data_IF_541056847890
#
_entry.id   IF_541056847890
#
_cell.length_a   1.000
_cell.length_b   1.000
_cell.length_c   1.000
_cell.angle_alpha   90.00
_cell.angle_beta   90.00
_cell.angle_gamma   90.00
#
_symmetry.space_group_name_H-M   'P 1'
#
loop_
_entity.id
_entity.type
_entity.pdbx_description
1 polymer ?
#
# COMPACT_ATOMS: atom_id res chain seq x y z
N UNK A 1 -2.45 0.96 -0.05
CA UNK A 1 -2.59 0.68 1.39
C UNK A 1 -0.97 1.72 1.54
N UNK A 2 -0.46 1.88 2.30
CA UNK A 2 0.62 2.80 2.84
C UNK A 2 1.08 2.76 4.44
N UNK A 3 1.63 1.73 4.63
CA UNK A 3 2.41 1.69 5.96
C UNK A 3 2.91 2.94 6.71
N UNK A 4 2.78 2.99 7.75
CA UNK A 4 3.37 3.76 8.75
C UNK A 4 4.75 3.38 9.31
N UNK A 5 6.07 3.44 9.71
CA UNK A 5 6.80 3.40 10.34
C UNK A 5 7.49 1.57 10.00
N UNK A 6 8.87 1.71 9.63
CA UNK A 6 9.38 0.29 9.42
C UNK A 6 9.35 -0.27 11.06
N UNK A 7 9.88 0.12 12.21
CA UNK A 7 9.69 -0.26 13.47
C UNK A 7 8.38 -1.22 13.93
N UNK A 8 6.79 -0.03 13.26
CA UNK A 8 5.83 -0.63 14.16
C UNK A 8 5.53 -1.75 13.04
N UNK A 9 6.01 -1.83 11.61
CA UNK A 9 5.52 -3.28 11.08
C UNK A 9 6.38 -4.18 11.63
N UNK A 10 7.73 -4.31 11.78
CA UNK A 10 8.21 -5.31 12.62
C UNK A 10 7.29 -5.62 13.47
N UNK A 11 6.47 -5.53 14.47
CA UNK A 11 5.56 -5.79 15.70
C UNK A 11 4.36 -6.40 14.76
N UNK A 12 3.67 -5.94 13.72
CA UNK A 12 2.95 -6.12 13.81
C UNK A 12 2.48 -7.51 12.30
N UNK A 13 3.80 -7.41 11.96
CA UNK A 13 4.10 -8.26 10.26
C UNK A 13 3.22 -9.42 10.23
N UNK A 14 2.92 -10.01 11.67
CA UNK A 14 1.80 -11.22 11.44
C UNK A 14 0.82 -10.72 11.30
N UNK A 15 -0.09 -9.87 11.71
CA UNK A 15 -1.41 -9.77 11.70
C UNK A 15 -2.15 -9.22 10.38
N UNK A 16 -0.95 -9.16 9.53
CA UNK A 16 -1.42 -8.72 7.65
C UNK A 16 -1.89 -9.87 6.87
N UNK A 17 -1.59 -10.98 7.61
CA UNK A 17 -1.90 -12.07 6.59
C UNK A 17 -3.29 -12.56 5.78
N UNK A 18 -4.52 -11.91 6.98
CA UNK A 18 -5.92 -11.70 6.84
C UNK A 18 -6.44 -10.59 6.73
N UNK A 19 -6.17 -9.89 7.13
CA UNK A 19 -6.19 -8.51 6.84
C UNK A 19 -6.43 -7.11 5.98
N UNK A 20 -6.55 -8.31 4.90
CA UNK A 20 -7.46 -7.59 3.57
C UNK A 20 -7.93 -8.47 2.66
N UNK A 21 -8.99 -9.23 3.80
CA UNK A 21 -9.78 -10.46 2.95
C UNK A 21 -10.67 -9.57 2.33
N UNK A 22 -11.56 -10.07 1.18
CA UNK A 22 -12.87 -9.83 0.48
C UNK A 22 -12.49 -8.66 -0.31
N UNK A 23 -11.01 -8.27 -0.82
CA UNK A 23 -10.51 -7.21 -1.53
C UNK A 23 -10.40 -7.66 -2.44
N UNK A 24 -10.75 -7.38 -4.22
CA UNK A 24 -10.57 -7.54 -5.40
C UNK A 24 -8.72 -7.17 -5.50
N UNK A 25 -8.53 -6.09 -5.31
CA UNK A 25 -7.19 -5.20 -6.24
C UNK A 25 -6.58 -4.91 -4.47
N UNK A 26 -5.13 -4.81 -4.10
CA UNK A 26 -4.18 -4.19 -3.00
C UNK A 26 -3.39 -3.43 -3.92
N UNK A 27 -3.22 -2.30 -4.10
CA UNK A 27 -1.86 -1.95 -4.05
C UNK A 27 -1.02 -1.42 -3.10
N UNK A 28 -0.14 -2.32 -2.91
CA UNK A 28 0.89 -2.31 -1.04
C UNK A 28 2.36 -1.42 -1.76
N UNK A 29 1.95 -0.07 -1.01
CA UNK A 29 3.16 0.75 -1.37
C UNK A 29 4.12 1.05 -0.05
N UNK A 30 5.40 0.91 -0.48
CA UNK A 30 6.69 1.54 0.73
C UNK A 30 6.46 1.98 1.67
N UNK A 31 6.29 1.45 3.07
CA UNK A 31 5.88 2.08 4.17
C UNK A 31 6.91 3.36 3.93
N UNK A 32 6.03 4.46 4.77
CA UNK A 32 6.66 5.78 5.32
C UNK A 32 7.24 5.97 6.03
N UNK A 33 8.74 6.07 5.99
CA UNK A 33 9.97 5.58 7.10
C UNK A 33 9.78 7.14 8.01
N UNK A 34 9.87 7.13 9.39
CA UNK A 34 9.80 7.88 10.33
C UNK A 34 10.25 7.62 11.42
N UNK A 35 11.53 8.39 11.75
CA UNK A 35 12.11 7.83 13.36
C UNK A 35 12.15 6.19 13.55
N UNK A 36 13.01 5.93 12.78
CA UNK A 36 13.24 4.33 12.35
C UNK A 36 14.19 4.45 13.26
N UNK A 37 14.15 2.59 13.79
CA UNK A 37 15.08 1.86 14.53
C UNK A 37 16.18 1.54 13.20
N UNK A 38 17.55 1.91 12.95
CA UNK A 38 18.23 1.75 12.25
C UNK A 38 18.57 0.15 12.14
N UNK A 39 18.98 -0.07 12.97
CA UNK A 39 19.49 -2.34 13.35
C UNK A 39 18.06 -3.13 12.46
N UNK A 40 17.01 -2.29 12.05
CA UNK A 40 16.24 -3.62 11.43
C UNK A 40 16.06 -3.47 10.19
N UNK A 41 15.69 -4.60 9.46
CA UNK A 41 15.66 -5.03 7.88
C UNK A 41 14.43 -3.45 7.36
N UNK A 42 14.32 -3.28 6.47
CA UNK A 42 13.33 -2.60 5.95
C UNK A 42 12.78 -3.38 5.45
N UNK A 43 11.54 -3.38 6.16
CA UNK A 43 10.75 -4.30 5.19
C UNK A 43 10.07 -4.09 3.78
N UNK A 44 9.93 -4.30 2.24
CA UNK A 44 9.45 -4.16 1.07
C UNK A 44 7.94 -4.48 1.13
N UNK A 45 7.41 -3.97 0.34
CA UNK A 45 5.76 -4.41 0.20
C UNK A 45 6.22 -6.01 -0.70
N UNK A 46 6.51 -6.62 -1.52
CA UNK A 46 6.79 -7.59 -1.67
C UNK A 46 7.16 -8.86 -0.31
N UNK A 47 7.95 -8.22 0.43
CA UNK A 47 7.88 -8.88 2.18
C UNK A 47 6.69 -9.50 3.00
N UNK A 48 5.49 -8.19 2.83
CA UNK A 48 4.46 -8.56 3.02
C UNK A 48 3.45 -9.31 2.10
N UNK A 49 3.58 -9.05 0.97
CA UNK A 49 2.37 -9.46 0.12
C UNK A 49 2.60 -11.31 -0.08
N UNK A 50 4.08 -11.99 0.36
CA UNK A 50 4.15 -13.41 0.38
C UNK A 50 3.09 -13.76 1.39
N UNK A 51 2.99 -13.04 2.17
CA UNK A 51 2.66 -13.72 3.67
C UNK A 51 1.23 -13.48 3.66
N UNK A 52 0.77 -12.63 2.82
CA UNK A 52 -1.01 -12.81 3.17
C UNK A 52 -1.85 -14.32 2.25
N UNK A 53 -3.03 -14.20 2.78
CA UNK A 53 -3.71 -15.37 2.91
C UNK A 53 -4.13 -15.50 0.85
N UNK A 54 -4.25 -14.48 0.40
CA UNK A 54 -4.02 -14.08 -1.11
C UNK A 54 -3.66 -13.35 -1.83
N UNK A 55 -2.18 -13.88 -1.70
CA UNK A 55 -1.36 -12.99 -2.17
C UNK A 55 -1.67 -12.07 -3.98
N UNK A 56 -2.58 -13.26 -4.41
CA UNK A 56 -2.63 -13.07 -5.97
C UNK A 56 -3.40 -11.51 -6.44
N UNK A 57 -4.24 -11.42 -5.29
CA UNK A 57 -4.95 -9.77 -5.24
C UNK A 57 -4.04 -8.85 -4.85
N UNK A 58 -2.45 -8.78 -4.25
CA UNK A 58 -1.68 -7.95 -3.93
C UNK A 58 -0.81 -7.45 -5.03
N UNK A 59 0.04 -6.85 -5.20
CA UNK A 59 1.06 -6.06 -5.52
C UNK A 59 1.79 -4.87 -5.38
N UNK A 60 3.15 -5.30 -5.59
CA UNK A 60 4.35 -3.49 -5.00
C UNK A 60 3.67 -2.53 -5.81
N UNK A 61 3.25 -1.53 -5.62
CA UNK A 61 3.22 -0.53 -5.95
C UNK A 61 3.95 0.89 -5.79
N UNK A 62 4.24 2.23 -6.36
CA UNK A 62 5.27 3.45 -5.61
C UNK A 62 3.78 4.19 -6.44
N UNK A 63 4.21 5.63 -5.70
CA UNK A 63 3.54 7.25 -6.15
C UNK A 63 3.64 7.54 -7.31
N UNK A 64 3.03 6.36 -8.32
CA UNK A 64 3.63 7.11 -9.94
C UNK A 64 3.03 7.01 -10.39
N UNK A 65 2.78 7.29 -12.42
CA UNK A 65 2.22 7.50 -13.26
C UNK A 65 1.54 6.23 -13.67
N UNK A 66 2.36 4.81 -13.07
CA UNK A 66 1.86 3.21 -13.57
C UNK A 66 0.76 3.40 -12.49
N UNK A 67 0.88 3.69 -11.22
CA UNK A 67 -0.10 3.40 -10.47
C UNK A 67 -0.94 4.42 -10.51
N UNK A 68 -1.06 5.98 -10.74
CA UNK A 68 -1.96 6.49 -11.31
C UNK A 68 -3.10 6.58 -12.57
N UNK A 69 -2.67 5.57 -13.32
CA UNK A 69 -3.23 5.13 -14.86
C UNK A 69 -4.09 4.06 -13.88
N UNK A 70 -3.54 3.07 -13.41
CA UNK A 70 -4.56 1.90 -13.08
C UNK A 70 -5.34 2.24 -12.23
N UNK A 71 -5.10 3.05 -11.14
CA UNK A 71 -6.12 3.78 -10.78
C UNK A 71 -8.13 3.94 -10.85
N UNK A 72 -6.91 5.03 -12.18
CA UNK A 72 -8.10 5.39 -12.66
C UNK A 72 -9.14 4.45 -14.04
N UNK A 73 -8.00 3.81 -14.19
CA UNK A 73 -8.76 2.32 -14.99
C UNK A 73 -10.11 2.05 -14.14
N UNK A 74 -9.64 1.42 -12.60
CA UNK A 74 -10.09 1.16 -12.05
C UNK A 74 -11.76 1.73 -11.86
N UNK A 75 -11.54 2.93 -11.35
CA UNK A 75 -12.49 4.17 -10.72
C UNK A 75 -13.54 4.29 -12.23
N UNK A 76 -12.55 3.71 -13.38
CA UNK A 76 -13.52 4.17 -14.27
C UNK A 76 -14.63 2.48 -14.66
N UNK A 77 -13.90 1.62 -14.26
CA UNK A 77 -14.11 0.23 -13.86
C UNK A 77 -16.01 0.21 -13.31
N UNK A 78 -16.08 1.09 -12.05
CA UNK A 78 -17.28 1.12 -11.11
C UNK A 78 -16.45 0.91 -9.70
N UNK A 79 -14.78 0.09 -9.99
CA UNK A 79 -14.37 -0.30 -8.22
C UNK A 79 -14.30 1.21 -7.20
N UNK A 80 -14.62 0.65 -6.36
CA UNK A 80 -14.36 1.29 -5.11
C UNK A 80 -12.97 1.26 -4.36
N UNK A 81 -12.42 2.79 -4.92
CA UNK A 81 -10.78 2.58 -4.10
C UNK A 81 -10.69 3.82 -2.82
N UNK A 82 -10.45 2.65 -1.24
CA UNK A 82 -10.16 3.01 -0.90
C UNK A 82 -8.56 3.48 -0.31
N UNK A 83 -8.03 4.32 -0.19
CA UNK A 83 -6.86 5.48 0.22
C UNK A 83 -6.39 4.94 1.58
N UNK A 84 -5.86 3.95 2.03
CA UNK A 84 -5.14 4.09 3.66
C UNK A 84 -3.83 4.56 3.70
N UNK A 85 -3.34 5.57 4.39
CA UNK A 85 -2.07 5.95 4.14
C UNK A 85 -1.41 7.07 5.63
N UNK A 86 -0.52 7.13 5.75
CA UNK A 86 0.03 7.26 6.93
C UNK A 86 1.08 9.06 6.45
N UNK A 87 1.45 8.62 5.36
CA UNK A 87 2.47 9.33 4.83
C UNK A 87 1.76 10.67 3.29
N UNK A 88 2.90 10.74 2.86
CA UNK A 88 2.89 11.05 1.26
C UNK A 88 1.55 10.79 -0.12
N UNK A 89 1.24 9.40 0.21
CA UNK A 89 0.06 8.90 -0.58
C UNK A 89 -1.36 9.76 -0.53
N UNK A 90 -1.35 10.30 0.65
CA UNK A 90 -2.37 10.88 1.14
C UNK A 90 -3.00 12.46 0.00
N UNK A 91 -2.34 13.53 0.01
CA UNK A 91 -1.34 14.70 -0.34
C UNK A 91 -1.34 14.62 -1.92
N UNK A 92 -0.94 13.24 -2.41
CA UNK A 92 -0.42 12.88 -3.74
C UNK A 92 -1.58 12.50 -4.52
N UNK A 93 -2.25 11.34 -3.90
CA UNK A 93 -4.14 11.40 -4.15
C UNK A 93 -4.65 12.69 -4.59
N UNK A 94 -5.02 13.27 -3.36
CA UNK A 94 -5.68 14.40 -3.58
C UNK A 94 -5.52 15.31 -4.87
N UNK A 95 -3.88 15.44 -5.25
CA UNK A 95 -3.02 16.68 -6.21
C UNK A 95 -3.18 15.84 -7.35
N UNK A 96 -2.53 14.85 -7.30
CA UNK A 96 -2.17 14.42 -8.51
C UNK A 96 -3.12 12.97 -9.49
N UNK A 97 -4.17 12.06 -8.33
CA UNK A 97 -4.92 11.49 -9.22
C UNK A 97 -6.01 11.99 -9.33
N UNK A 98 -6.83 12.79 -8.64
CA UNK A 98 -8.11 13.35 -8.85
C UNK A 98 -7.99 14.67 -9.72
N UNK A 99 -7.22 15.52 -9.88
CA UNK A 99 -6.87 16.35 -10.58
C UNK A 99 -6.86 15.86 -12.21
N UNK A 100 -7.34 16.89 -13.40
CA UNK A 100 -7.62 15.68 -14.88
C UNK A 100 -6.21 16.12 -15.19
#
# INVERSE_FOLDING_TARGET
YQPHQNTRQHEVFHLYQDAFLGIDHLFWLPTYLTRENPSLKIYTPADFIVTLENPRIAKPANLDNNLKTELRTLLQENYLVILMSAGPADAWFRHDLLTD
#
